data_IF_588113114813
#
_entry.id   IF_588113114813
#
_cell.length_a   1.000
_cell.length_b   1.000
_cell.length_c   1.000
_cell.angle_alpha   90.00
_cell.angle_beta   90.00
_cell.angle_gamma   90.00
#
_symmetry.space_group_name_H-M   'P 1'
#
loop_
_entity.id
_entity.type
_entity.pdbx_description
1 polymer ?
#
# COMPACT_ATOMS: atom_id res chain seq x y z
N UNK A 1 19.33 -11.70 7.70
CA UNK A 1 17.79 -11.42 7.37
C UNK A 1 17.59 -9.94 8.12
N UNK A 2 17.90 -9.87 9.08
CA UNK A 2 17.70 -8.76 10.06
C UNK A 2 18.86 -6.82 9.02
N UNK A 3 20.03 -7.08 8.66
CA UNK A 3 20.64 -6.80 7.88
C UNK A 3 19.94 -6.30 6.25
N UNK A 4 19.57 -7.71 5.45
CA UNK A 4 18.31 -6.80 4.30
C UNK A 4 17.30 -6.39 4.54
N UNK A 5 16.64 -6.65 5.50
CA UNK A 5 15.27 -5.86 5.48
C UNK A 5 15.57 -4.47 6.20
N UNK A 6 16.92 -4.39 6.81
CA UNK A 6 16.88 -2.96 7.36
C UNK A 6 17.66 -1.91 6.23
N UNK A 7 18.67 -2.43 4.67
CA UNK A 7 18.83 -2.04 3.57
C UNK A 7 16.89 -2.02 2.83
N UNK A 8 16.37 -2.68 2.80
CA UNK A 8 14.57 -2.84 2.04
C UNK A 8 14.02 -1.27 2.84
N UNK A 9 14.20 -1.15 4.42
CA UNK A 9 13.11 -0.78 4.54
C UNK A 9 13.72 0.97 4.53
N UNK A 10 15.03 1.42 5.02
CA UNK A 10 15.84 2.68 4.05
C UNK A 10 14.88 2.52 2.44
N UNK A 11 15.20 2.08 2.25
CA UNK A 11 14.98 2.09 0.26
C UNK A 11 13.30 2.25 0.26
N UNK A 12 12.31 1.85 0.96
CA UNK A 12 11.02 2.31 0.76
C UNK A 12 10.57 3.51 1.75
N UNK A 13 11.65 4.11 2.36
CA UNK A 13 11.74 5.33 3.24
C UNK A 13 12.09 6.15 2.35
N UNK A 14 13.34 5.89 1.80
CA UNK A 14 13.96 6.70 0.83
C UNK A 14 12.55 6.99 -0.55
N UNK A 15 11.72 6.35 -0.81
CA UNK A 15 10.96 6.63 -1.49
C UNK A 15 10.13 7.73 -1.34
N UNK A 16 9.51 8.10 -0.13
CA UNK A 16 8.56 9.39 0.31
C UNK A 16 10.01 9.60 0.44
N UNK A 17 11.08 10.38 0.53
CA UNK A 17 11.70 11.61 0.84
C UNK A 17 12.16 12.08 -0.71
N UNK A 18 12.02 10.79 -1.76
CA UNK A 18 12.51 11.23 -3.12
C UNK A 18 11.32 11.70 -4.44
N UNK A 19 9.78 11.87 -3.94
CA UNK A 19 8.96 12.48 -4.20
C UNK A 19 9.22 13.29 -5.10
N UNK A 20 9.90 14.45 -4.54
CA UNK A 20 10.21 15.46 -5.43
C UNK A 20 10.87 15.77 -6.91
N UNK A 21 11.83 14.75 -6.69
CA UNK A 21 12.56 14.47 -7.82
C UNK A 21 11.28 13.27 -9.02
N UNK A 22 11.21 12.47 -8.65
CA UNK A 22 10.53 11.52 -9.83
C UNK A 22 9.18 11.83 -9.98
N UNK A 23 8.21 13.00 -9.35
CA UNK A 23 6.39 13.62 -9.15
C UNK A 23 6.58 14.39 -10.57
N UNK A 24 7.73 14.81 -11.08
CA UNK A 24 8.01 15.79 -12.31
C UNK A 24 8.25 14.90 -13.60
N UNK A 25 8.16 13.45 -13.20
CA UNK A 25 8.42 12.54 -14.31
C UNK A 25 7.13 11.84 -14.49
N UNK A 26 6.18 11.63 -13.35
CA UNK A 26 4.53 11.09 -13.27
C UNK A 26 3.89 11.55 -13.20
N UNK A 27 3.44 13.28 -12.89
CA UNK A 27 2.49 13.80 -12.58
C UNK A 27 1.71 13.90 -13.68
N UNK A 28 2.32 13.66 -14.88
CA UNK A 28 1.33 14.07 -16.50
C UNK A 28 0.61 13.13 -16.31
N UNK A 29 -0.39 12.93 -16.70
CA UNK A 29 -1.52 11.06 -16.75
C UNK A 29 -0.86 10.32 -18.00
N UNK A 30 -0.28 10.88 -18.73
CA UNK A 30 0.05 10.28 -20.07
C UNK A 30 1.64 9.76 -20.21
N UNK A 31 2.11 9.92 -18.61
CA UNK A 31 3.54 9.23 -18.80
C UNK A 31 3.32 7.41 -18.71
N UNK A 32 4.41 6.99 -19.57
CA UNK A 32 4.13 5.57 -19.47
C UNK A 32 4.33 4.49 -18.27
N UNK A 33 5.27 5.46 -17.58
CA UNK A 33 5.91 4.56 -16.50
C UNK A 33 4.86 4.88 -15.22
N UNK A 34 3.62 5.87 -14.84
CA UNK A 34 3.05 5.91 -14.89
C UNK A 34 1.63 4.93 -14.90
N UNK A 35 0.93 4.25 -15.49
CA UNK A 35 0.51 3.48 -16.40
C UNK A 35 0.97 1.92 -16.28
N UNK A 36 2.59 1.68 -16.24
CA UNK A 36 3.30 0.34 -15.92
C UNK A 36 3.42 0.55 -14.33
N UNK A 37 3.15 1.47 -13.35
CA UNK A 37 3.24 1.16 -11.72
C UNK A 37 1.48 0.77 -11.64
N UNK A 38 0.52 1.45 -12.15
CA UNK A 38 -0.83 1.20 -11.86
C UNK A 38 -0.84 -0.31 -12.44
N UNK A 39 -0.61 -0.90 -13.68
CA UNK A 39 -0.57 -1.95 -13.92
C UNK A 39 -0.09 -3.25 -12.90
N UNK A 40 0.99 -2.52 -12.29
CA UNK A 40 2.04 -3.67 -11.41
C UNK A 40 0.91 -3.42 -10.33
N UNK A 41 0.57 -2.03 -9.87
CA UNK A 41 -0.25 -2.52 -8.72
C UNK A 41 -1.52 -3.33 -8.74
N UNK A 42 -2.38 -3.07 -9.82
CA UNK A 42 -2.92 -4.32 -9.69
C UNK A 42 -3.16 -5.70 -9.83
N UNK A 43 -1.70 -6.08 -10.92
CA UNK A 43 -1.21 -7.36 -10.58
C UNK A 43 -0.96 -7.93 -8.82
N UNK A 44 -0.26 -7.16 -8.15
CA UNK A 44 0.00 -6.93 -6.84
C UNK A 44 -1.31 -7.67 -5.82
N UNK A 45 -2.37 -6.68 -5.73
CA UNK A 45 -3.65 -6.61 -5.24
C UNK A 45 -3.70 -8.32 -6.00
N UNK A 46 -4.32 -8.75 -7.23
CA UNK A 46 -5.01 -9.66 -7.89
C UNK A 46 -4.18 -11.04 -7.33
N UNK A 47 -3.04 -10.87 -7.90
CA UNK A 47 -1.97 -12.57 -8.20
C UNK A 47 -1.51 -12.29 -6.33
N UNK A 48 -1.30 -11.63 -5.48
CA UNK A 48 -0.35 -12.19 -4.38
C UNK A 48 -1.03 -11.09 -3.14
N UNK A 49 -1.54 -10.01 -3.18
CA UNK A 49 -2.28 -9.66 -1.61
C UNK A 49 -3.52 -10.62 -1.90
N UNK A 50 -4.49 -10.92 -2.26
CA UNK A 50 -5.67 -11.68 -2.58
C UNK A 50 -5.30 -12.96 -1.90
N UNK A 51 -4.50 -13.97 -2.25
CA UNK A 51 -3.92 -15.19 -2.39
C UNK A 51 -3.56 -14.91 -0.62
N UNK A 52 -3.02 -13.97 -0.30
CA UNK A 52 -2.26 -14.09 0.85
C UNK A 52 -3.47 -13.51 1.49
N UNK A 53 -3.94 -12.83 1.65
CA UNK A 53 -5.70 -12.56 2.85
C UNK A 53 -6.09 -13.56 3.27
N UNK A 54 -6.49 -14.37 1.79
CA UNK A 54 -7.26 -15.56 1.89
C UNK A 54 -6.73 -17.24 2.75
N UNK A 55 -5.04 -16.84 3.13
CA UNK A 55 -4.78 -17.78 4.12
C UNK A 55 -4.72 -17.08 5.29
N UNK A 56 -4.64 -15.90 5.51
CA UNK A 56 -4.83 -15.39 6.62
C UNK A 56 -6.04 -15.52 7.09
N UNK A 57 -6.94 -15.25 6.36
CA UNK A 57 -8.27 -15.06 6.99
C UNK A 57 -8.57 -17.05 7.46
N UNK A 58 -8.73 -18.12 6.68
CA UNK A 58 -8.20 -19.12 7.58
C UNK A 58 -7.76 -19.48 8.86
N UNK A 59 -6.44 -18.65 8.68
CA UNK A 59 -5.77 -18.69 10.48
C UNK A 59 -6.53 -17.92 11.44
N UNK A 60 -6.78 -17.12 11.48
CA UNK A 60 -7.82 -15.80 12.23
C UNK A 60 -9.04 -16.67 12.45
N UNK A 61 -10.13 -17.19 11.43
CA UNK A 61 -11.27 -18.24 11.28
C UNK A 61 -11.03 -19.51 12.52
N UNK A 62 -9.49 -19.89 12.76
CA UNK A 62 -9.25 -21.00 13.72
C UNK A 62 -9.25 -20.74 14.77
N UNK A 63 -8.56 -19.46 15.31
CA UNK A 63 -8.50 -18.44 16.64
C UNK A 63 -10.02 -17.43 16.67
N UNK A 64 -10.49 -17.82 16.26
CA UNK A 64 -11.48 -16.61 17.02
C UNK A 64 -12.78 -17.15 16.42
N UNK A 65 -14.04 -17.86 17.21
CA UNK A 65 -14.98 -18.74 16.69
C UNK A 65 -15.89 -17.80 15.88
N UNK A 66 -16.16 -17.38 14.67
CA UNK A 66 -16.74 -17.18 13.94
C UNK A 66 -18.19 -17.93 13.31
N UNK A 67 -19.31 -17.63 13.51
CA UNK A 67 -20.59 -18.62 13.15
C UNK A 67 -20.17 -19.01 11.82
N UNK A 68 -20.24 -20.05 11.00
CA UNK A 68 -19.90 -20.71 10.17
C UNK A 68 -20.44 -20.34 8.92
N UNK A 69 -22.07 -19.16 8.83
CA UNK A 69 -22.63 -18.36 7.65
C UNK A 69 -21.84 -17.21 7.08
N UNK A 70 -20.82 -16.98 8.27
CA UNK A 70 -20.03 -15.67 8.39
C UNK A 70 -18.45 -15.74 8.21
N UNK A 71 -17.91 -16.88 8.30
CA UNK A 71 -16.45 -17.48 7.91
C UNK A 71 -16.05 -16.88 7.19
N UNK A 72 -16.96 -17.29 5.43
CA UNK A 72 -16.32 -16.58 4.07
C UNK A 72 -15.95 -15.51 4.38
N UNK A 73 -16.74 -14.56 5.17
CA UNK A 73 -16.66 -13.01 5.35
C UNK A 73 -16.14 -12.03 6.16
N UNK A 74 -15.63 -13.16 7.10
CA UNK A 74 -15.21 -12.39 8.14
C UNK A 74 -14.05 -11.48 8.21
N UNK A 75 -12.75 -11.55 7.50
CA UNK A 75 -12.02 -10.82 7.05
C UNK A 75 -12.22 -9.56 5.68
N UNK A 76 -13.34 -10.04 5.15
CA UNK A 76 -13.50 -9.28 3.77
C UNK A 76 -14.33 -7.93 4.23
N UNK A 77 -15.22 -8.46 5.46
CA UNK A 77 -15.59 -7.21 5.86
C UNK A 77 -14.68 -6.19 6.54
N UNK A 78 -14.04 -6.45 7.14
CA UNK A 78 -12.85 -5.83 8.19
C UNK A 78 -12.27 -4.93 6.80
N UNK A 79 -11.82 -5.55 5.49
CA UNK A 79 -11.29 -4.90 4.22
C UNK A 79 -12.20 -4.40 3.48
N UNK A 80 -13.34 -4.47 4.18
CA UNK A 80 -14.88 -3.42 3.49
C UNK A 80 -14.98 -1.86 3.83
N UNK A 81 -14.49 -2.23 5.60
CA UNK A 81 -14.13 -1.03 6.35
C UNK A 81 -13.21 -0.30 5.60
N UNK A 82 -12.03 -0.93 5.93
CA UNK A 82 -10.72 0.26 5.53
C UNK A 82 -10.73 0.49 4.17
N UNK A 83 -11.61 0.05 2.87
CA UNK A 83 -12.06 0.27 1.59
C UNK A 83 -13.11 1.88 2.08
N UNK A 84 -14.16 1.79 2.34
CA UNK A 84 -14.68 2.81 2.87
C UNK A 84 -14.41 3.43 3.69
N UNK A 85 -13.21 3.58 4.49
CA UNK A 85 -12.03 4.34 5.35
C UNK A 85 -11.34 4.95 4.57
N UNK A 86 -10.73 4.88 3.50
CA UNK A 86 -9.69 5.06 2.96
C UNK A 86 -10.75 6.17 0.97
N UNK A 87 -11.54 5.32 1.09
CA UNK A 87 -12.70 6.30 0.25
C UNK A 87 -13.12 7.71 0.68
N UNK A 88 -13.79 7.65 1.95
CA UNK A 88 -14.66 8.79 2.69
C UNK A 88 -13.17 9.75 2.42
N UNK A 89 -12.28 9.18 3.32
CA UNK A 89 -11.12 10.16 3.46
C UNK A 89 -10.66 11.09 1.81
N UNK A 90 -10.94 10.33 1.26
CA UNK A 90 -10.15 10.73 -0.48
C UNK A 90 -11.50 11.82 -1.34
N UNK A 91 -12.99 11.53 -0.76
CA UNK A 91 -13.58 11.89 -1.26
C UNK A 91 -14.06 13.28 -0.32
N UNK A 92 -13.59 13.47 0.87
CA UNK A 92 -13.79 14.61 1.53
C UNK A 92 -11.95 15.49 1.65
N UNK A 93 -11.13 15.29 0.74
CA UNK A 93 -9.96 15.71 0.17
C UNK A 93 -10.66 16.14 -0.89
N UNK A 94 -11.15 15.73 -1.95
CA UNK A 94 -11.61 16.13 -2.74
C UNK A 94 -12.61 17.82 -3.13
N UNK A 95 -13.14 17.50 -2.15
CA UNK A 95 -14.34 18.24 -1.80
C UNK A 95 -14.19 19.57 -0.70
N UNK A 96 -13.18 19.41 -0.07
CA UNK A 96 -12.92 20.76 1.08
C UNK A 96 -11.55 21.26 0.50
N UNK A 97 -11.86 22.70 0.91
CA UNK A 97 -10.31 23.81 0.85
C UNK A 97 -9.36 22.88 1.27
N UNK A 98 -8.25 23.12 0.42
CA UNK A 98 -6.73 22.55 1.46
C UNK A 98 -6.70 22.82 2.79
N UNK A 99 -6.86 22.34 3.46
CA UNK A 99 -6.66 22.50 5.12
C UNK A 99 -5.64 21.59 5.87
N UNK A 100 -4.86 21.91 7.22
CA UNK A 100 -4.64 21.67 7.76
C UNK A 100 -5.44 19.75 8.58
N UNK A 101 -6.48 19.98 8.95
CA UNK A 101 -7.26 19.16 9.18
C UNK A 101 -7.54 18.11 8.18
N UNK A 102 -7.95 18.45 6.80
CA UNK A 102 -8.06 17.02 5.69
C UNK A 102 -6.74 16.86 5.60
N UNK A 103 -5.81 17.57 5.37
CA UNK A 103 -4.25 17.01 5.21
C UNK A 103 -3.69 16.07 6.50
N UNK A 104 -4.43 16.21 7.97
CA UNK A 104 -3.86 15.42 8.84
C UNK A 104 -4.80 14.17 8.78
N UNK A 105 -5.97 13.98 8.39
CA UNK A 105 -6.25 12.68 8.23
C UNK A 105 -6.14 12.17 7.34
N UNK A 106 -5.90 12.78 6.39
CA UNK A 106 -5.27 12.06 4.92
C UNK A 106 -3.92 11.42 5.07
N UNK A 107 -2.99 12.09 5.62
CA UNK A 107 -1.77 11.52 6.15
C UNK A 107 -1.78 10.65 6.87
N UNK A 108 -2.22 10.85 8.35
CA UNK A 108 -2.69 10.20 9.05
C UNK A 108 -2.47 8.63 8.60
N UNK A 109 -4.05 8.27 7.69
CA UNK A 109 -4.32 7.02 7.74
C UNK A 109 -3.28 6.76 6.34
N UNK A 110 -2.64 7.56 6.06
CA UNK A 110 -0.99 7.06 4.83
C UNK A 110 -0.10 6.97 6.16
N UNK A 111 -0.12 7.28 7.08
CA UNK A 111 1.05 6.63 8.53
C UNK A 111 0.73 5.11 8.89
N UNK A 112 -0.52 5.14 8.92
CA UNK A 112 -1.30 3.83 10.08
C UNK A 112 -0.82 2.30 8.19
N UNK A 113 -0.95 2.84 7.09
CA UNK A 113 -0.53 2.37 5.77
C UNK A 113 0.88 1.68 5.91
N UNK A 114 1.52 2.57 5.97
CA UNK A 114 2.72 2.44 5.70
C UNK A 114 3.88 2.07 6.53
N UNK A 115 2.85 2.09 8.56
CA UNK A 115 3.72 1.77 9.11
C UNK A 115 3.66 -0.29 9.44
N UNK A 116 2.45 -0.70 8.63
CA UNK A 116 1.95 -1.90 8.34
C UNK A 116 2.95 -1.93 7.20
N UNK A 117 3.53 -1.69 6.42
CA UNK A 117 4.26 -2.20 5.19
C UNK A 117 5.41 -2.38 5.83
N UNK A 118 5.75 -1.58 6.71
CA UNK A 118 7.09 -1.53 7.59
C UNK A 118 7.50 -2.88 8.48
N UNK A 119 6.07 -3.13 8.92
CA UNK A 119 5.60 -4.13 10.06
C UNK A 119 5.68 -5.45 9.43
N UNK A 120 5.10 -5.57 8.22
CA UNK A 120 5.01 -6.62 7.37
C UNK A 120 6.40 -7.39 6.77
N UNK A 121 7.89 -6.05 6.64
CA UNK A 121 8.60 -6.56 6.17
C UNK A 121 9.43 -7.17 6.33
N UNK A 122 9.21 -7.42 8.04
CA UNK A 122 10.01 -8.63 8.64
C UNK A 122 8.91 -9.39 9.57
N UNK A 123 7.43 -9.08 9.94
CA UNK A 123 6.64 -10.22 10.53
C UNK A 123 6.08 -10.79 9.39
N UNK A 124 5.62 -10.20 7.51
CA UNK A 124 4.91 -11.05 6.84
C UNK A 124 5.03 -12.39 6.86
N UNK A 125 4.38 -12.79 6.28
CA UNK A 125 4.16 -14.59 5.91
C UNK A 125 5.24 -15.20 5.42
N UNK A 126 6.25 -14.43 4.02
CA UNK A 126 7.27 -15.13 3.52
C UNK A 126 8.49 -14.03 4.05
N UNK A 127 9.21 -14.99 4.49
CA UNK A 127 10.25 -14.18 4.92
C UNK A 127 11.58 -14.84 4.39
N UNK A 128 11.60 -15.71 3.09
CA UNK A 128 12.95 -15.60 2.16
C UNK A 128 13.57 -14.18 1.67
N UNK A 129 14.83 -14.23 1.04
CA UNK A 129 15.19 -12.89 0.85
C UNK A 129 14.56 -12.77 -0.73
N UNK A 130 14.48 -13.55 -1.31
CA UNK A 130 14.23 -13.46 -2.63
C UNK A 130 12.65 -12.30 -2.85
N UNK A 131 11.72 -13.32 -1.74
CA UNK A 131 10.18 -12.66 -1.45
C UNK A 131 10.27 -11.41 -0.73
N UNK A 132 10.83 -11.06 0.13
CA UNK A 132 11.45 -9.84 0.50
C UNK A 132 11.88 -8.66 -0.46
N UNK A 133 12.96 -9.12 -1.06
CA UNK A 133 12.99 -8.02 -2.46
C UNK A 133 11.91 -7.75 -3.53
N UNK A 134 11.21 -8.81 -3.96
CA UNK A 134 10.20 -8.86 -4.91
C UNK A 134 8.73 -7.82 -3.75
N UNK A 135 8.53 -8.62 -3.10
CA UNK A 135 8.28 -7.44 -2.18
C UNK A 135 8.52 -6.08 -1.95
N UNK A 136 9.69 -5.79 -2.01
CA UNK A 136 9.97 -4.24 -2.14
C UNK A 136 10.08 -3.31 -2.98
N UNK A 137 10.80 -4.18 -4.60
CA UNK A 137 10.06 -3.40 -5.57
C UNK A 137 8.70 -3.36 -5.94
N UNK A 138 7.91 -4.29 -6.00
CA UNK A 138 6.48 -4.35 -6.06
C UNK A 138 5.68 -2.85 -4.94
N UNK A 139 6.69 -2.83 -3.75
CA UNK A 139 5.67 -1.63 -3.44
C UNK A 139 6.66 -0.26 -3.32
N UNK A 140 8.02 -0.29 -3.73
CA UNK A 140 8.33 0.97 -4.33
C UNK A 140 7.66 1.59 -5.60
N UNK A 141 7.16 0.52 -6.69
CA UNK A 141 6.12 1.22 -7.17
C UNK A 141 4.59 1.42 -6.97
N UNK A 142 4.22 0.78 -5.96
CA UNK A 142 2.88 1.01 -5.35
C UNK A 142 2.92 2.63 -4.16
N UNK A 143 4.64 2.37 -3.81
CA UNK A 143 4.63 4.27 -2.85
C UNK A 143 4.92 5.27 -3.99
N UNK A 144 5.80 4.87 -4.97
CA UNK A 144 6.04 5.68 -5.84
C UNK A 144 4.62 6.44 -6.47
N UNK A 145 3.47 5.59 -6.69
CA UNK A 145 2.12 5.95 -7.28
C UNK A 145 1.00 6.96 -6.36
N UNK A 146 1.65 6.06 -5.23
CA UNK A 146 0.36 7.11 -3.91
C UNK A 146 1.21 8.51 -3.56
N UNK A 147 2.35 8.39 -3.46
CA UNK A 147 3.43 9.77 -3.37
C UNK A 147 2.94 10.46 -4.08
N UNK A 148 2.73 10.89 -5.32
CA UNK A 148 2.75 11.50 -6.75
C UNK A 148 1.08 11.74 -6.74
N UNK A 149 0.03 10.90 -6.08
CA UNK A 149 -1.46 11.01 -5.57
C UNK A 149 -1.07 12.34 -4.73
N UNK A 150 -0.89 11.67 -3.40
CA UNK A 150 -0.41 12.71 -2.25
C UNK A 150 0.10 13.95 -2.51
N UNK A 151 0.95 14.01 -3.47
CA UNK A 151 1.79 15.59 -3.55
C UNK A 151 0.54 16.46 -4.36
N UNK A 152 0.10 15.79 -5.16
CA UNK A 152 -1.10 16.37 -5.82
C UNK A 152 -1.89 17.38 -5.04
N UNK A 153 -2.32 16.02 -4.47
CA UNK A 153 -3.65 16.18 -3.31
C UNK A 153 -3.42 17.68 -2.30
N UNK A 154 -1.88 17.85 -2.06
CA UNK A 154 -1.95 18.41 -0.72
C UNK A 154 -0.53 19.50 -1.29
N UNK A 155 -0.30 19.48 -2.51
CA UNK A 155 0.88 19.98 -2.53
C UNK A 155 2.16 21.02 -1.74
N UNK A 156 2.30 22.03 -1.45
CA UNK A 156 3.18 22.51 -0.48
C UNK A 156 3.23 21.98 1.01
N UNK A 157 2.31 21.46 1.59
CA UNK A 157 2.22 20.76 2.78
C UNK A 157 2.81 19.60 2.60
N UNK A 158 2.80 18.71 1.61
CA UNK A 158 3.32 17.32 1.14
C UNK A 158 4.76 17.32 1.20
N UNK A 159 5.45 18.24 0.50
CA UNK A 159 6.81 18.00 0.75
C UNK A 159 7.60 18.19 1.66
N UNK A 160 7.45 19.06 2.74
CA UNK A 160 8.36 19.25 4.05
C UNK A 160 7.90 18.14 4.73
N UNK A 161 6.59 17.98 5.00
CA UNK A 161 5.77 17.15 6.13
C UNK A 161 5.16 16.12 6.22
N UNK A 162 4.49 15.71 4.93
CA UNK A 162 4.18 14.85 4.27
C UNK A 162 5.22 13.36 4.19
N UNK A 163 6.15 13.90 3.49
CA UNK A 163 7.16 12.71 2.99
C UNK A 163 7.99 12.13 4.02
N UNK A 164 8.50 13.20 5.16
CA UNK A 164 8.72 12.82 6.24
C UNK A 164 8.23 12.23 7.44
N UNK A 165 6.72 12.37 7.54
CA UNK A 165 5.80 11.87 8.50
C UNK A 165 5.72 9.93 7.73
N UNK A 166 5.77 9.78 6.44
CA UNK A 166 5.41 8.33 5.84
C UNK A 166 6.80 7.71 5.75
N UNK A 167 8.02 8.53 5.48
CA UNK A 167 9.32 7.78 5.40
C UNK A 167 9.68 7.44 7.10
N UNK A 168 9.31 8.11 7.64
CA UNK A 168 9.23 7.80 9.15
C UNK A 168 8.46 6.64 9.62
N UNK A 169 7.25 6.82 9.27
CA UNK A 169 6.04 5.71 9.50
C UNK A 169 6.78 4.14 9.36
N UNK A 170 7.06 4.16 7.92
CA UNK A 170 7.38 2.49 7.09
C UNK A 170 9.02 2.46 7.88
N UNK A 171 9.35 3.26 8.64
CA UNK A 171 10.84 3.02 9.63
C UNK A 171 10.35 2.55 10.91
N UNK A 172 9.30 2.72 11.36
CA UNK A 172 8.73 3.03 12.74
C UNK A 172 8.35 1.57 12.82
N UNK A 173 7.86 1.55 11.46
CA UNK A 173 6.71 -0.31 11.38
C UNK A 173 7.38 -1.00 11.36
N UNK A 174 8.37 -0.93 10.47
CA UNK A 174 9.75 -2.10 10.72
C UNK A 174 10.73 -2.10 11.89
N UNK A 175 10.41 -1.30 12.80
CA UNK A 175 11.17 -1.02 14.52
C UNK A 175 10.68 -1.92 14.96
N UNK A 176 8.74 -1.80 15.12
CA UNK A 176 7.70 -2.24 15.48
C UNK A 176 8.00 -3.73 15.21
N UNK A 177 8.13 -4.22 14.09
CA UNK A 177 8.36 -5.21 13.75
C UNK A 177 9.59 -6.24 14.42
N UNK A 178 10.32 -5.46 14.55
CA UNK A 178 11.44 -5.41 15.07
C UNK A 178 11.89 -6.36 16.57
N UNK A 179 10.61 -5.62 17.40
CA UNK A 179 10.57 -5.64 18.88
C UNK A 179 9.72 -6.35 19.51
N UNK A 180 8.27 -6.38 18.96
CA UNK A 180 7.33 -6.79 19.06
C UNK A 180 6.37 -7.64 17.73
N UNK A 181 6.00 -9.02 18.36
CA UNK A 181 4.93 -9.47 17.32
C UNK A 181 3.93 -9.80 17.72
N UNK A 182 3.18 -9.03 16.71
CA UNK A 182 1.92 -8.64 16.82
C UNK A 182 0.67 -10.42 17.34
N UNK A 183 -0.33 -10.44 18.41
CA UNK A 183 -1.07 -11.56 18.02
C UNK A 183 -1.24 -11.83 16.81
N UNK A 184 -1.81 -13.06 15.92
CA UNK A 184 -2.65 -12.94 14.94
C UNK A 184 -3.46 -12.91 14.59
N UNK A 185 -4.45 -12.17 15.60
CA UNK A 185 -5.77 -11.72 15.37
C UNK A 185 -5.55 -10.02 15.27
N UNK A 186 -4.43 -9.38 15.66
CA UNK A 186 -4.55 -8.05 15.40
C UNK A 186 -3.81 -8.01 14.20
N UNK A 187 -2.65 -9.13 13.98
CA UNK A 187 -2.41 -8.47 12.41
C UNK A 187 -2.93 -8.82 11.14
N UNK A 188 -3.66 -10.11 11.61
CA UNK A 188 -5.41 -10.37 10.82
C UNK A 188 -5.76 -9.40 10.58
N UNK A 189 -6.27 -8.30 11.33
CA UNK A 189 -7.28 -7.26 11.43
C UNK A 189 -6.26 -6.01 10.41
N UNK A 190 -5.24 -5.80 11.22
CA UNK A 190 -4.42 -4.65 10.47
C UNK A 190 -4.48 -4.92 8.69
N UNK A 191 -4.04 -6.38 7.98
CA UNK A 191 -3.92 -6.40 7.08
C UNK A 191 -4.89 -6.75 6.23
N UNK A 192 -6.16 -7.00 6.94
CA UNK A 192 -7.25 -6.86 6.14
C UNK A 192 -7.59 -5.45 6.00
N UNK A 193 -7.74 -5.29 7.23
CA UNK A 193 -8.31 -3.50 6.81
C UNK A 193 -7.44 -2.42 6.10
N UNK A 194 -6.07 -2.82 5.83
CA UNK A 194 -4.90 -1.96 4.80
C UNK A 194 -5.32 -2.91 3.55
N UNK A 195 -5.23 -3.92 3.40
CA UNK A 195 -5.66 -4.51 1.64
C UNK A 195 -7.62 -4.08 1.34
N UNK A 196 -7.86 -3.65 1.96
CA UNK A 196 -8.98 -2.77 1.33
C UNK A 196 -8.55 -1.79 0.77
N UNK A 197 -8.04 -0.67 1.67
CA UNK A 197 -7.06 0.35 1.47
C UNK A 197 -6.29 0.71 0.14
N UNK A 198 -5.57 -0.58 0.43
CA UNK A 198 -4.48 -0.99 -1.20
C UNK A 198 -5.25 -1.03 -2.48
N UNK A 199 -6.74 -2.07 -2.08
CA UNK A 199 -7.64 -2.21 -3.28
C UNK A 199 -8.03 -0.94 -3.75
N UNK A 200 -8.84 0.19 -3.00
CA UNK A 200 -9.00 1.47 -3.03
C UNK A 200 -8.28 2.26 -3.90
N UNK A 201 -6.84 2.17 -2.93
CA UNK A 201 -5.88 3.36 -3.81
C UNK A 201 -5.35 2.86 -5.16
N UNK A 202 -5.23 1.85 -5.70
CA UNK A 202 -5.13 1.13 -6.74
C UNK A 202 -6.25 1.41 -7.46
N UNK A 203 -7.42 1.37 -7.44
CA UNK A 203 -8.77 1.41 -8.28
C UNK A 203 -8.91 3.15 -8.51
N UNK A 204 -8.64 3.45 -7.65
CA UNK A 204 -8.41 4.99 -7.86
C UNK A 204 -7.46 5.50 -8.96
N UNK A 205 -6.30 5.19 -8.97
CA UNK A 205 -5.25 5.73 -9.73
C UNK A 205 -5.25 5.23 -10.91
N UNK A 206 -6.02 4.13 -11.18
CA UNK A 206 -6.38 3.36 -12.71
C UNK A 206 -7.80 4.38 -13.19
N UNK A 207 -8.56 4.28 -12.21
CA UNK A 207 -10.01 4.44 -12.84
C UNK A 207 -10.10 5.92 -13.25
N UNK A 208 -10.73 5.94 -14.95
CA UNK A 208 -10.61 7.10 -15.61
C UNK A 208 -11.23 8.30 -14.85
N UNK A 209 -11.20 9.13 -14.68
CA UNK A 209 -12.13 10.85 -14.74
C UNK A 209 -10.96 11.37 -15.41
N UNK A 210 -10.02 11.58 -15.19
CA UNK A 210 -9.10 12.65 -16.42
C UNK A 210 -7.54 12.37 -16.46
N UNK A 211 -7.11 11.03 -16.11
CA UNK A 211 -6.34 10.48 -16.64
C UNK A 211 -6.06 9.60 -17.89
N UNK A 212 -5.71 10.24 -19.03
CA UNK A 212 -5.34 8.88 -20.22
C UNK A 212 -4.38 7.78 -20.75
N UNK A 213 -4.69 7.48 -19.39
CA UNK A 213 -3.76 6.35 -19.18
C UNK A 213 -3.18 5.23 -21.12
N UNK A 214 -2.14 5.30 -21.00
CA UNK A 214 -1.55 4.16 -22.38
C UNK A 214 -1.54 2.77 -21.57
N UNK A 215 -2.10 2.36 -22.75
CA UNK A 215 -2.92 0.49 -22.32
C UNK A 215 -1.65 -0.31 -22.55
N UNK A 216 -0.74 0.28 -23.21
CA UNK A 216 0.28 -0.78 -23.51
C UNK A 216 1.06 -0.95 -22.47
N UNK A 217 1.78 0.00 -21.69
CA UNK A 217 2.34 0.14 -20.63
C UNK A 217 1.67 -0.27 -19.47
N UNK A 218 0.34 -0.54 -19.26
CA UNK A 218 -0.18 -0.92 -18.05
C UNK A 218 -0.40 -2.27 -18.39
N UNK A 219 -0.31 -2.90 -19.41
CA UNK A 219 -0.70 -4.23 -19.93
C UNK A 219 0.94 -4.77 -19.55
N UNK A 220 2.03 -4.26 -19.92
CA UNK A 220 3.18 -4.93 -19.35
C UNK A 220 3.59 -4.37 -17.91
N UNK A 221 2.92 -3.68 -17.19
CA UNK A 221 2.93 -3.58 -15.99
C UNK A 221 2.55 -4.88 -15.42
N UNK A 222 1.21 -5.48 -15.80
CA UNK A 222 0.16 -6.25 -14.95
C UNK A 222 0.88 -7.39 -15.39
N UNK A 223 1.72 -8.10 -16.63
CA UNK A 223 2.63 -9.30 -17.35
C UNK A 223 3.20 -9.57 -16.65
N UNK A 224 4.47 -8.97 -16.38
CA UNK A 224 5.84 -8.59 -15.98
C UNK A 224 5.27 -8.86 -14.69
N UNK A 225 4.49 -8.09 -13.57
CA UNK A 225 4.51 -7.97 -11.80
C UNK A 225 3.69 -9.05 -11.93
N UNK A 226 3.15 -9.95 -12.84
CA UNK A 226 2.35 -11.20 -12.47
C UNK A 226 2.99 -12.61 -12.72
N UNK A 227 4.08 -12.44 -13.31
CA UNK A 227 5.17 -13.55 -13.88
C UNK A 227 6.03 -13.36 -12.43
N UNK A 228 6.79 -12.22 -12.46
CA UNK A 228 7.23 -11.84 -10.76
C UNK A 228 6.78 -12.66 -9.44
N UNK A 229 5.45 -12.54 -9.45
CA UNK A 229 4.03 -12.77 -8.59
C UNK A 229 4.25 -14.27 -8.61
N UNK A 230 3.83 -14.74 -9.38
CA UNK A 230 3.72 -16.14 -9.22
C UNK A 230 5.26 -17.21 -9.24
N UNK A 231 6.71 -16.45 -9.37
CA UNK A 231 7.48 -17.15 -9.10
C UNK A 231 8.22 -17.26 -7.80
N UNK A 232 7.42 -16.97 -6.59
CA UNK A 232 7.43 -16.30 -5.27
C UNK A 232 6.18 -17.04 -4.34
#
# INVERSE_FOLDING_TARGET
MAILTFFLVILLAGVHLSVKYYSKLMEQPRKPILSFAGGASVAYVIIHLLPEFQKIQKEFNILIPIPKKFEDYSLYLVATVGFIAFYSINHFVKSSKPDTTVFTFHIGAFVLYNSFIGYYLIKGLKQEPKSLIIFTVAFILHLMVNDVGLRLDHQKRYDPWGSLLLALSVFAGWLLGFFVTLPTTLFALWFSWLAGGILLNTVKEELPKERKSKLLPFILGVGISTLLFIFI
#
